data_IF_993882281458
#
_entry.id   IF_993882281458
#
_cell.length_a   1.000
_cell.length_b   1.000
_cell.length_c   1.000
_cell.angle_alpha   90.00
_cell.angle_beta   90.00
_cell.angle_gamma   90.00
#
_symmetry.space_group_name_H-M   'P 1'
#
loop_
_entity.id
_entity.type
_entity.pdbx_description
1 polymer ?
#
# COMPACT_ATOMS: atom_id res chain seq x y z
N UNK A 1 18.64 -6.84 -2.91
CA UNK A 1 18.04 -6.61 -4.42
C UNK A 1 16.59 -5.81 -4.29
N UNK A 2 15.61 -6.82 -3.54
CA UNK A 2 14.31 -6.08 -3.54
C UNK A 2 14.43 -4.97 -2.77
N UNK A 3 14.86 -4.44 -1.31
CA UNK A 3 14.92 -2.95 -1.34
C UNK A 3 15.08 -2.19 -1.94
N UNK A 4 16.10 -2.20 -2.81
CA UNK A 4 16.82 -1.45 -4.20
C UNK A 4 15.52 -0.57 -4.84
N UNK A 5 14.79 -1.92 -5.13
CA UNK A 5 13.99 -1.69 -6.08
C UNK A 5 12.42 -0.98 -5.61
N UNK A 6 12.54 -1.42 -4.43
CA UNK A 6 11.30 -0.53 -3.16
C UNK A 6 11.95 0.69 -3.18
N UNK A 7 12.67 1.55 -3.38
CA UNK A 7 13.19 2.76 -2.58
C UNK A 7 12.95 3.29 -4.50
N UNK A 8 13.24 2.64 -5.24
CA UNK A 8 12.98 3.43 -6.91
C UNK A 8 11.08 3.79 -6.96
N UNK A 9 10.77 2.52 -6.01
CA UNK A 9 9.34 2.72 -6.37
C UNK A 9 8.77 3.72 -5.90
N UNK A 10 8.92 3.63 -4.44
CA UNK A 10 8.79 4.85 -3.80
C UNK A 10 9.28 6.49 -4.41
N UNK A 11 10.12 6.62 -4.83
CA UNK A 11 10.53 7.93 -5.51
C UNK A 11 9.57 8.21 -6.73
N UNK A 12 9.32 7.15 -7.30
CA UNK A 12 8.50 7.29 -8.46
C UNK A 12 6.82 7.27 -8.31
N UNK A 13 6.45 6.71 -6.98
CA UNK A 13 5.29 6.99 -6.58
C UNK A 13 4.71 8.76 -6.03
N UNK A 14 5.94 9.39 -5.96
CA UNK A 14 5.95 11.20 -5.51
C UNK A 14 6.07 11.74 -6.76
N UNK A 15 6.74 11.40 -7.99
CA UNK A 15 6.74 12.10 -9.05
C UNK A 15 6.32 11.52 -10.38
N UNK A 16 4.99 11.42 -10.54
CA UNK A 16 4.35 10.50 -11.48
C UNK A 16 4.59 11.27 -13.12
N UNK A 17 5.16 10.71 -13.64
CA UNK A 17 5.58 10.57 -15.39
C UNK A 17 4.90 9.52 -15.94
N UNK A 18 4.10 9.69 -16.44
CA UNK A 18 3.13 8.93 -17.77
C UNK A 18 4.20 8.08 -18.36
N UNK A 19 5.23 8.72 -19.34
CA UNK A 19 5.90 8.03 -19.79
C UNK A 19 6.86 6.96 -18.81
N UNK A 20 7.03 6.82 -17.81
CA UNK A 20 8.10 6.54 -17.27
C UNK A 20 6.67 4.73 -16.44
N UNK A 21 6.21 4.81 -16.92
CA UNK A 21 4.12 3.91 -16.58
C UNK A 21 5.34 2.77 -16.37
N UNK A 22 6.00 2.36 -17.27
CA UNK A 22 5.84 0.74 -17.83
C UNK A 22 7.20 0.20 -17.13
N UNK A 23 8.38 1.31 -16.70
CA UNK A 23 9.86 1.02 -15.89
C UNK A 23 8.96 0.76 -14.55
N UNK A 24 8.55 1.60 -13.99
CA UNK A 24 7.76 1.45 -12.97
C UNK A 24 7.19 0.74 -12.34
N UNK A 25 6.30 -0.03 -13.30
CA UNK A 25 5.87 -1.52 -13.41
C UNK A 25 7.09 -2.68 -13.04
N UNK A 26 8.13 -2.49 -13.97
CA UNK A 26 9.32 -3.35 -14.29
C UNK A 26 9.46 -3.42 -12.67
N UNK A 27 10.22 -2.28 -12.11
CA UNK A 27 10.14 -2.17 -10.48
C UNK A 27 9.89 -2.84 -9.94
N UNK A 28 8.74 -3.01 -9.77
CA UNK A 28 7.58 -3.07 -8.59
C UNK A 28 7.62 -4.59 -8.74
N UNK A 29 7.11 -5.21 -10.46
CA UNK A 29 7.82 -6.58 -10.10
C UNK A 29 8.96 -7.39 -9.48
N UNK A 30 10.17 -6.87 -10.10
CA UNK A 30 11.23 -7.45 -9.38
C UNK A 30 11.32 -7.31 -7.93
N UNK A 31 10.88 -6.15 -7.42
CA UNK A 31 10.53 -5.89 -6.54
C UNK A 31 9.74 -6.91 -5.24
N UNK A 32 8.57 -6.99 -6.14
CA UNK A 32 8.09 -7.98 -5.48
C UNK A 32 8.77 -9.75 -5.61
N UNK A 33 9.33 -9.65 -6.60
CA UNK A 33 10.01 -11.43 -7.26
C UNK A 33 10.75 -11.76 -5.96
N UNK A 34 11.81 -10.60 -5.79
CA UNK A 34 12.34 -10.31 -4.70
C UNK A 34 12.79 -10.97 -3.42
N UNK A 35 11.03 -9.84 -3.22
CA UNK A 35 10.42 -10.43 -1.74
C UNK A 35 9.55 -11.67 -1.37
N UNK A 36 9.51 -12.16 -2.18
CA UNK A 36 8.40 -13.89 -2.45
C UNK A 36 9.43 -14.71 -2.40
N UNK A 37 10.50 -14.79 -3.01
CA UNK A 37 11.89 -15.52 -3.20
C UNK A 37 12.16 -15.32 -1.99
N UNK A 38 12.35 -14.76 -0.90
CA UNK A 38 12.64 -14.47 0.54
C UNK A 38 12.42 -14.45 1.15
N UNK A 39 10.88 -15.11 1.12
CA UNK A 39 9.28 -15.61 2.25
C UNK A 39 9.38 -16.78 1.74
N UNK A 40 9.90 -17.49 0.20
CA UNK A 40 9.83 -18.83 0.18
C UNK A 40 11.76 -19.84 0.83
N UNK A 41 12.60 -18.84 0.92
CA UNK A 41 13.89 -19.22 1.46
C UNK A 41 13.46 -19.40 2.65
N UNK A 42 13.04 -18.22 3.56
CA UNK A 42 12.92 -18.18 5.14
C UNK A 42 11.79 -19.06 5.65
N UNK A 43 10.71 -19.43 4.84
CA UNK A 43 9.60 -20.86 5.22
C UNK A 43 10.29 -22.39 5.48
N UNK A 44 11.52 -22.10 4.00
CA UNK A 44 12.22 -23.44 4.91
C UNK A 44 12.93 -23.66 5.94
N UNK A 45 13.68 -22.26 6.39
CA UNK A 45 14.07 -22.31 7.59
C UNK A 45 13.14 -22.12 8.99
N UNK A 46 11.83 -22.03 8.77
CA UNK A 46 11.43 -21.46 9.80
C UNK A 46 10.65 -20.24 10.16
N UNK A 47 11.93 -19.11 9.74
CA UNK A 47 12.06 -17.88 10.52
C UNK A 47 11.36 -16.96 10.02
N UNK A 48 10.26 -16.97 11.31
CA UNK A 48 8.63 -16.57 11.24
C UNK A 48 9.04 -15.15 11.16
N UNK A 49 9.92 -14.60 11.92
CA UNK A 49 10.51 -12.87 12.22
C UNK A 49 10.91 -12.45 10.93
N UNK A 50 11.59 -13.08 10.13
CA UNK A 50 11.51 -12.33 8.80
C UNK A 50 11.11 -12.67 7.79
N UNK A 51 10.18 -13.46 7.63
CA UNK A 51 9.01 -13.96 7.07
C UNK A 51 7.76 -12.37 7.74
N UNK A 52 7.67 -12.08 8.45
CA UNK A 52 6.84 -11.29 9.11
C UNK A 52 7.45 -9.61 8.39
N UNK A 53 8.67 -9.75 8.35
CA UNK A 53 9.59 -8.28 8.13
C UNK A 53 8.76 -8.19 6.27
N UNK A 54 9.52 -9.38 5.78
CA UNK A 54 9.36 -9.19 4.06
C UNK A 54 7.48 -9.33 4.17
N UNK A 55 6.94 -9.55 4.83
CA UNK A 55 5.50 -9.72 4.68
C UNK A 55 5.18 -7.43 5.01
N UNK A 56 5.72 -6.96 5.63
CA UNK A 56 5.74 -5.68 6.20
C UNK A 56 6.18 -4.87 4.52
N UNK A 57 7.28 -5.85 4.02
CA UNK A 57 7.85 -4.81 2.99
C UNK A 57 6.86 -4.86 1.78
N UNK A 58 6.42 -6.02 1.44
CA UNK A 58 5.40 -6.53 0.58
C UNK A 58 4.43 -5.77 0.70
N UNK A 59 3.45 -5.03 1.86
CA UNK A 59 2.43 -4.36 2.48
C UNK A 59 2.84 -2.71 2.13
N UNK A 60 3.60 -2.26 2.30
CA UNK A 60 4.57 -1.04 1.78
C UNK A 60 4.50 -1.01 0.19
N UNK A 61 5.15 -2.15 -0.28
CA UNK A 61 5.81 -1.64 -1.51
C UNK A 61 4.02 -1.92 -2.54
N UNK A 62 3.45 -2.56 -2.06
CA UNK A 62 1.75 -2.43 -2.47
C UNK A 62 0.66 -1.19 -2.42
N UNK A 63 0.99 -0.22 -1.12
CA UNK A 63 0.50 1.08 -0.67
C UNK A 63 1.59 1.72 -1.60
N UNK A 64 2.74 2.02 -2.34
CA UNK A 64 3.17 2.77 -3.29
C UNK A 64 2.70 1.86 -4.38
N UNK A 65 2.68 1.71 -5.10
CA UNK A 65 1.82 0.46 -5.75
C UNK A 65 0.44 1.17 -6.51
N UNK A 66 -0.68 1.15 -4.98
CA UNK A 66 -1.83 2.11 -4.79
C UNK A 66 -1.46 4.12 -5.84
N UNK A 67 -0.50 4.17 -4.83
CA UNK A 67 -0.35 5.57 -5.18
C UNK A 67 -0.18 6.03 -6.50
N UNK A 68 0.32 5.16 -7.45
CA UNK A 68 0.97 5.10 -8.98
C UNK A 68 -0.21 5.02 -9.53
N UNK A 69 -1.57 4.71 -9.33
CA UNK A 69 -3.20 4.44 -9.87
C UNK A 69 -3.39 6.06 -9.68
N UNK A 70 -2.72 7.30 -8.60
CA UNK A 70 -3.61 8.32 -8.17
C UNK A 70 -2.85 9.14 -10.34
N UNK A 71 -2.53 9.18 -11.52
CA UNK A 71 -2.35 10.21 -11.82
C UNK A 71 -2.65 11.47 -11.87
N UNK A 72 -2.58 12.22 -12.32
CA UNK A 72 -2.54 13.91 -12.27
C UNK A 72 -3.00 13.85 -13.90
N UNK A 73 -3.82 14.21 -14.62
CA UNK A 73 -4.08 13.76 -16.22
C UNK A 73 -4.71 15.42 -16.64
N UNK A 74 -3.83 15.66 -16.85
CA UNK A 74 -3.89 17.78 -17.33
C UNK A 74 -4.26 18.48 -16.32
N UNK A 75 -3.37 18.24 -15.17
CA UNK A 75 -3.66 19.45 -13.96
C UNK A 75 -4.33 18.76 -12.98
N UNK A 76 -5.64 18.08 -13.38
CA UNK A 76 -6.80 17.56 -12.54
C UNK A 76 -5.96 16.19 -12.09
N UNK A 77 -6.18 16.23 -10.67
CA UNK A 77 -6.14 14.64 -10.17
C UNK A 77 -6.98 14.22 -10.24
N UNK A 78 -6.99 12.61 -10.48
CA UNK A 78 -8.30 11.67 -10.66
C UNK A 78 -8.74 11.10 -9.85
N UNK A 79 -10.23 10.97 -9.79
CA UNK A 79 -11.24 10.66 -9.02
C UNK A 79 -10.04 8.88 -7.90
N UNK A 80 -10.82 8.31 -6.63
CA UNK A 80 -10.58 7.07 -6.26
C UNK A 80 -10.72 5.76 -6.62
N UNK A 81 -9.98 5.21 -7.54
CA UNK A 81 -10.47 4.38 -8.49
C UNK A 81 -10.06 2.91 -8.16
N UNK A 82 -10.90 2.06 -8.72
CA UNK A 82 -11.24 0.78 -8.23
C UNK A 82 -9.61 -0.39 -7.81
N UNK A 83 -8.92 0.19 -8.96
CA UNK A 83 -7.63 -0.32 -8.86
C UNK A 83 -6.54 0.12 -7.52
N UNK A 84 -6.73 1.33 -7.37
CA UNK A 84 -6.37 2.06 -6.08
C UNK A 84 -6.86 1.34 -4.82
N UNK A 85 -8.06 1.10 -4.68
CA UNK A 85 -8.56 -0.08 -3.52
C UNK A 85 -8.12 -1.03 -3.40
N UNK A 86 -7.76 -1.72 -4.43
CA UNK A 86 -7.56 -3.17 -4.40
C UNK A 86 -6.08 -3.45 -4.27
N UNK A 87 -5.02 -2.52 -4.65
CA UNK A 87 -3.71 -2.48 -4.01
C UNK A 87 -3.88 -2.38 -3.03
N UNK A 88 -4.24 -1.28 -1.96
CA UNK A 88 -4.85 -0.66 -0.80
C UNK A 88 -4.94 -2.08 0.05
N UNK A 89 -5.96 -2.93 -0.32
CA UNK A 89 -6.40 -4.71 0.49
C UNK A 89 -5.95 -5.31 0.48
N UNK A 90 -4.88 -5.46 -0.94
CA UNK A 90 -4.03 -6.43 -1.01
C UNK A 90 -2.65 -6.07 -0.06
N UNK A 91 -2.22 -4.37 0.21
CA UNK A 91 -1.17 -4.29 1.34
C UNK A 91 -1.79 -4.33 2.92
N UNK A 92 -2.98 -4.02 3.26
CA UNK A 92 -3.44 -4.49 4.13
C UNK A 92 -3.45 -6.49 4.38
N UNK A 93 -3.68 -7.16 3.51
CA UNK A 93 -3.25 -8.64 3.82
C UNK A 93 -2.03 -8.98 3.90
N UNK A 94 -0.95 -8.36 3.13
CA UNK A 94 0.21 -8.65 3.58
C UNK A 94 0.64 -8.63 5.59
N UNK A 95 0.31 -7.04 5.59
CA UNK A 95 0.22 -6.88 6.84
C UNK A 95 -0.40 -7.37 8.29
N UNK A 96 -1.95 -7.78 7.77
CA UNK A 96 -2.25 -9.08 8.54
C UNK A 96 -1.39 -10.53 8.43
N UNK A 97 -0.95 -11.08 7.44
CA UNK A 97 -0.16 -12.00 7.11
C UNK A 97 1.14 -11.82 8.42
N UNK A 98 1.84 -10.88 8.29
CA UNK A 98 3.33 -10.70 9.13
C UNK A 98 2.90 -10.57 10.46
N UNK A 99 1.50 -10.08 10.97
CA UNK A 99 1.15 -10.03 12.03
C UNK A 99 0.63 -11.19 12.58
N UNK A 100 -0.01 -11.94 11.96
CA UNK A 100 -0.22 -13.18 12.13
C UNK A 100 0.44 -14.42 12.59
N UNK A 101 1.40 -14.41 12.05
CA UNK A 101 2.86 -15.13 12.46
C UNK A 101 3.63 -14.89 13.62
N UNK A 102 3.23 -13.56 14.19
CA UNK A 102 3.81 -13.15 15.30
C UNK A 102 2.95 -12.92 16.37
N UNK A 103 2.15 -13.32 15.84
CA UNK A 103 0.73 -12.54 17.56
C UNK A 103 0.52 -13.11 19.04
N UNK A 104 1.49 -14.36 19.30
CA UNK A 104 1.75 -15.05 19.92
C UNK A 104 3.18 -15.30 20.62
N UNK A 105 4.13 -14.22 19.94
CA UNK A 105 5.57 -14.47 20.10
C UNK A 105 5.60 -12.79 20.97
N UNK A 106 5.83 -13.05 21.79
CA UNK A 106 6.27 -11.73 22.33
C UNK A 106 7.59 -11.46 22.91
N UNK A 107 8.65 -12.14 22.32
CA UNK A 107 9.76 -11.77 22.10
C UNK A 107 9.74 -10.65 21.04
N UNK A 108 8.61 -10.51 19.91
CA UNK A 108 8.78 -10.15 18.54
C UNK A 108 8.04 -8.76 18.57
N UNK A 109 8.14 -8.32 19.80
CA UNK A 109 7.10 -7.40 20.06
C UNK A 109 7.35 -5.85 19.47
N UNK A 110 8.59 -5.76 19.21
CA UNK A 110 9.15 -4.22 18.82
C UNK A 110 8.56 -4.57 16.88
N UNK A 111 8.58 -5.46 16.29
CA UNK A 111 8.41 -5.79 15.74
C UNK A 111 6.94 -6.15 15.07
N UNK A 112 5.95 -7.10 16.08
CA UNK A 112 4.29 -6.50 15.91
C UNK A 112 3.91 -4.59 15.97
N UNK A 113 5.05 -4.08 17.34
CA UNK A 113 4.48 -2.38 16.94
C UNK A 113 4.84 -1.86 15.92
N UNK A 114 5.95 -2.08 14.89
CA UNK A 114 6.85 -1.63 13.73
C UNK A 114 5.40 -1.62 12.57
N UNK A 115 4.97 -3.02 12.53
CA UNK A 115 3.67 -3.83 11.33
C UNK A 115 2.69 -3.17 12.18
N UNK A 116 2.09 -2.87 12.73
CA UNK A 116 0.62 -2.45 13.77
C UNK A 116 0.86 -1.03 12.80
N UNK A 117 2.10 -0.13 12.99
CA UNK A 117 2.53 1.40 13.00
C UNK A 117 2.03 1.35 11.32
N UNK A 118 3.08 0.63 10.56
CA UNK A 118 2.88 0.53 9.35
C UNK A 118 1.40 0.18 8.66
N UNK A 119 0.21 -0.77 9.48
CA UNK A 119 -0.78 -1.01 8.80
C UNK A 119 -1.55 0.54 9.13
N UNK A 120 -1.48 0.86 10.28
CA UNK A 120 -2.02 2.01 10.60
C UNK A 120 -2.09 3.20 9.90
N UNK A 121 -1.00 3.65 10.05
CA UNK A 121 -0.41 4.61 8.44
C UNK A 121 -0.93 4.19 6.80
N UNK A 122 -1.07 3.08 6.69
CA UNK A 122 -1.42 2.58 5.43
C UNK A 122 -3.55 2.84 5.24
N UNK A 123 -3.84 2.53 6.14
CA UNK A 123 -5.02 2.70 6.59
C UNK A 123 -5.76 4.04 6.78
N UNK A 124 -4.69 4.98 7.51
CA UNK A 124 -4.72 6.74 6.98
C UNK A 124 -4.72 6.97 5.92
N UNK A 125 -3.53 6.60 5.32
CA UNK A 125 -3.22 7.00 3.85
C UNK A 125 -4.02 6.71 3.00
N UNK A 126 -4.82 5.40 2.84
CA UNK A 126 -5.92 5.23 2.19
C UNK A 126 -7.31 5.94 2.38
N UNK A 127 -7.53 6.04 3.38
CA UNK A 127 -8.78 6.79 4.14
C UNK A 127 -8.86 8.33 3.79
N UNK A 128 -7.36 9.04 3.93
CA UNK A 128 -7.27 10.24 3.48
C UNK A 128 -6.97 10.55 1.90
N UNK A 129 -6.91 9.76 0.73
CA UNK A 129 -7.04 9.36 -0.14
C UNK A 129 -8.28 9.62 -0.51
N UNK A 130 -9.58 8.71 -0.04
CA UNK A 130 -10.42 9.08 -0.21
C UNK A 130 -11.36 9.99 -0.07
N UNK A 131 -11.41 10.74 1.26
CA UNK A 131 -11.74 11.66 1.09
C UNK A 131 -11.02 13.32 0.55
N UNK A 132 -10.31 13.09 0.05
CA UNK A 132 -9.63 13.84 -0.82
C UNK A 132 -10.13 14.20 -2.20
N UNK A 133 -10.06 12.46 -2.78
CA UNK A 133 -10.03 12.23 -4.51
C UNK A 133 -11.79 11.53 -3.92
N UNK A 134 -12.62 11.57 -3.67
CA UNK A 134 -13.97 10.75 -3.63
C UNK A 134 -14.80 10.58 -5.22
N UNK A 135 -15.19 9.35 -5.47
CA UNK A 135 -15.44 9.20 -6.16
C UNK A 135 -16.65 9.44 -6.93
N UNK A 136 -16.72 10.87 -7.01
CA UNK A 136 -18.09 11.54 -7.17
C UNK A 136 -18.55 10.67 -8.22
N UNK A 137 -18.21 10.51 -9.76
CA UNK A 137 -18.85 10.11 -10.98
C UNK A 137 -19.54 8.74 -10.32
N UNK A 138 -19.23 7.75 -9.35
CA UNK A 138 -19.64 6.71 -9.40
C UNK A 138 -21.05 6.93 -8.52
N UNK A 139 -21.02 7.87 -7.38
CA UNK A 139 -21.63 8.63 -6.42
C UNK A 139 -23.57 8.82 -7.10
N UNK A 140 -24.19 8.58 -6.20
CA UNK A 140 -25.60 9.13 -6.92
C UNK A 140 -25.67 10.60 -6.17
N UNK A 141 -26.44 11.58 -6.82
CA UNK A 141 -26.53 12.76 -6.28
C UNK A 141 -27.11 13.23 -4.43
N UNK A 142 -27.35 12.25 -3.92
CA UNK A 142 -27.84 12.28 -3.20
C UNK A 142 -26.87 11.55 -2.15
N UNK A 143 -25.90 11.04 -2.28
CA UNK A 143 -24.59 10.44 -1.72
C UNK A 143 -23.76 11.79 -1.81
N UNK A 144 -23.20 12.36 -2.82
CA UNK A 144 -22.51 13.86 -3.04
C UNK A 144 -22.80 14.56 -1.81
N UNK A 145 -24.30 14.74 -1.54
CA UNK A 145 -24.77 15.71 -0.78
C UNK A 145 -24.63 15.12 0.88
N UNK A 146 -24.82 14.03 0.89
CA UNK A 146 -24.02 13.24 2.10
C UNK A 146 -22.60 13.66 2.84
N UNK A 147 -22.31 13.27 2.01
CA UNK A 147 -20.66 13.48 1.94
C UNK A 147 -19.89 14.86 2.27
N UNK A 148 -20.36 16.30 1.13
CA UNK A 148 -20.28 17.58 1.69
C UNK A 148 -20.49 17.73 2.96
N UNK A 149 -21.91 17.17 3.74
CA UNK A 149 -22.52 17.55 4.82
C UNK A 149 -21.42 17.30 5.94
N UNK A 150 -20.78 16.26 6.23
CA UNK A 150 -19.81 15.77 6.95
C UNK A 150 -18.33 16.52 6.85
N UNK A 151 -18.14 17.02 5.98
CA UNK A 151 -16.50 17.84 5.79
C UNK A 151 -17.06 19.04 6.29
N UNK A 152 -18.10 19.77 6.51
CA UNK A 152 -18.73 21.23 7.22
C UNK A 152 -18.26 21.27 9.00
N UNK A 153 -18.06 20.03 9.43
CA UNK A 153 -18.71 19.73 11.08
C UNK A 153 -16.73 18.93 11.69
N UNK A 154 -16.16 19.21 10.97
CA UNK A 154 -14.62 18.99 11.78
C UNK A 154 -14.17 20.76 11.49
#
# INVERSE_FOLDING_TARGET
MGAYWMNKCAQAAKNFDQEAAKEVKDQFRKSFESFDAGIQAFEKINDKSNIALLHSKLGRLMSYYAQFYAPVVNGVRQEFYQQKRQSYQKAFDYFHRGLKLIENRPDLSDIYRTLSWELSNTYFTMATSLQDYAPLITMSQDDVSRIRKKSVFC
#
